data_IF_547765310211
#
_entry.id   IF_547765310211
#
_cell.length_a   1.000
_cell.length_b   1.000
_cell.length_c   1.000
_cell.angle_alpha   90.00
_cell.angle_beta   90.00
_cell.angle_gamma   90.00
#
_symmetry.space_group_name_H-M   'P 1'
#
loop_
_entity.id
_entity.type
_entity.pdbx_description
1 polymer ?
#
# COMPACT_ATOMS: atom_id res chain seq x y z
N UNK A 1 37.95 -24.77 -6.47
CA UNK A 1 38.27 -24.56 -4.94
C UNK A 1 38.52 -22.77 -4.35
N UNK A 2 38.73 -22.03 -4.61
CA UNK A 2 39.04 -20.92 -5.24
C UNK A 2 37.40 -19.64 -4.76
N UNK A 3 36.19 -20.61 -5.21
CA UNK A 3 35.54 -19.82 -5.14
C UNK A 3 34.69 -19.49 -3.63
N UNK A 4 34.96 -20.63 -2.63
CA UNK A 4 34.36 -20.67 -1.51
C UNK A 4 35.17 -19.36 -0.52
N UNK A 5 36.60 -19.05 -0.71
CA UNK A 5 37.96 -17.99 -0.08
C UNK A 5 36.84 -16.95 -0.33
N UNK A 6 36.71 -16.75 -1.81
CA UNK A 6 36.06 -14.89 -1.59
C UNK A 6 35.16 -14.85 -1.34
N UNK A 7 33.92 -15.91 -0.98
CA UNK A 7 32.62 -15.68 0.21
C UNK A 7 32.71 -15.49 1.79
N UNK A 8 34.15 -15.69 1.91
CA UNK A 8 34.46 -15.43 3.19
C UNK A 8 35.02 -14.37 3.48
N UNK A 9 35.21 -13.75 2.83
CA UNK A 9 36.37 -12.37 2.37
C UNK A 9 35.17 -11.27 2.46
N UNK A 10 33.87 -11.35 1.78
CA UNK A 10 32.81 -10.64 1.89
C UNK A 10 31.65 -10.37 3.09
N UNK A 11 32.41 -11.81 3.77
CA UNK A 11 32.04 -11.24 5.55
C UNK A 11 32.88 -10.00 6.20
N UNK A 12 33.08 -9.23 6.00
CA UNK A 12 34.03 -8.22 7.19
C UNK A 12 32.44 -8.15 8.17
N UNK A 13 32.69 -8.51 9.38
CA UNK A 13 32.53 -9.13 10.53
C UNK A 13 32.01 -7.37 10.92
N UNK A 14 30.80 -7.01 10.68
CA UNK A 14 30.82 -5.95 11.47
C UNK A 14 31.53 -5.71 12.93
N UNK A 15 31.78 -4.44 13.73
CA UNK A 15 32.38 -4.41 15.06
C UNK A 15 31.37 -4.48 15.97
N UNK A 16 31.27 -5.52 16.61
CA UNK A 16 30.38 -5.76 17.72
C UNK A 16 30.08 -4.11 18.28
N UNK A 17 30.58 -3.47 18.91
CA UNK A 17 30.43 -2.07 19.74
C UNK A 17 29.51 -1.31 18.60
N UNK A 18 29.31 -1.53 16.87
CA UNK A 18 28.18 -0.73 16.76
C UNK A 18 26.95 -1.84 16.58
N UNK A 19 27.08 -2.85 17.02
CA UNK A 19 25.95 -3.93 16.54
C UNK A 19 24.95 -4.17 17.89
N UNK A 20 26.02 -3.95 19.36
CA UNK A 20 25.16 -3.81 20.71
C UNK A 20 24.58 -2.47 20.82
N UNK A 21 24.78 -1.25 19.90
CA UNK A 21 23.60 -0.43 20.57
C UNK A 21 22.34 -0.83 20.04
N UNK A 22 22.53 -1.11 18.47
CA UNK A 22 21.36 -1.57 17.83
C UNK A 22 20.48 -2.73 18.24
N UNK A 23 21.25 -3.82 19.42
CA UNK A 23 20.56 -4.76 19.76
C UNK A 23 20.05 -4.35 21.16
N UNK A 24 20.19 -3.53 21.60
CA UNK A 24 20.00 -2.69 23.14
C UNK A 24 18.29 -1.92 22.79
N UNK A 25 18.74 -0.97 21.41
CA UNK A 25 17.13 -0.54 20.80
C UNK A 25 16.48 -1.58 20.59
N UNK A 26 17.10 -2.33 19.94
CA UNK A 26 15.51 -3.18 19.59
C UNK A 26 14.89 -4.52 20.76
N UNK A 27 15.49 -3.98 22.20
CA UNK A 27 15.38 -4.96 22.97
C UNK A 27 14.42 -3.66 23.46
N UNK A 28 14.82 -2.76 23.55
CA UNK A 28 13.88 -1.53 24.35
C UNK A 28 12.73 -1.34 23.24
N UNK A 29 12.41 -1.51 21.80
CA UNK A 29 11.42 -1.36 21.07
C UNK A 29 10.41 -2.24 21.58
N UNK A 30 11.28 -4.12 21.86
CA UNK A 30 10.46 -5.52 22.15
C UNK A 30 9.40 -4.85 22.97
N UNK A 31 10.32 -4.65 24.56
CA UNK A 31 9.50 -3.87 25.69
C UNK A 31 8.47 -3.26 25.90
N UNK A 32 8.88 -1.87 24.43
CA UNK A 32 7.89 -1.07 24.76
C UNK A 32 6.34 -1.56 24.00
N UNK A 33 6.72 -2.40 22.76
CA UNK A 33 5.90 -2.69 22.08
C UNK A 33 4.99 -3.94 22.30
N UNK A 34 5.75 -4.50 23.06
CA UNK A 34 4.80 -5.62 24.03
C UNK A 34 4.03 -5.06 24.69
N UNK A 35 4.47 -4.19 25.90
CA UNK A 35 3.59 -3.59 26.84
C UNK A 35 2.41 -2.31 26.45
N UNK A 36 2.99 -1.77 25.51
CA UNK A 36 2.08 -0.93 24.87
C UNK A 36 1.14 -1.34 24.11
N UNK A 37 0.96 -2.79 23.20
CA UNK A 37 0.25 -3.51 22.61
C UNK A 37 -0.91 -4.20 23.25
N UNK A 38 0.05 -4.90 24.70
CA UNK A 38 -0.71 -5.88 25.36
C UNK A 38 -1.93 -5.03 25.91
N UNK A 39 -1.65 -3.86 26.65
CA UNK A 39 -2.28 -3.16 27.61
C UNK A 39 -3.47 -2.78 26.55
N UNK A 40 -3.19 -2.34 25.27
CA UNK A 40 -4.65 -1.88 24.29
C UNK A 40 -5.39 -3.28 24.26
N UNK A 41 -4.33 -3.90 24.10
CA UNK A 41 -5.97 -5.29 23.95
C UNK A 41 -6.17 -5.68 25.16
N UNK A 42 -5.45 -5.78 26.28
CA UNK A 42 -6.21 -5.82 27.39
C UNK A 42 -7.37 -4.84 27.93
N UNK A 43 -7.78 -3.35 27.11
CA UNK A 43 -8.52 -2.97 27.63
C UNK A 43 -9.55 -3.63 26.68
N UNK A 44 -9.29 -3.93 24.97
CA UNK A 44 -10.46 -4.28 24.37
C UNK A 44 -10.70 -5.55 24.64
N UNK A 45 -10.42 -6.80 25.11
CA UNK A 45 -10.82 -7.78 26.02
C UNK A 45 -11.47 -7.56 27.56
N UNK A 46 -11.25 -6.55 28.20
CA UNK A 46 -11.74 -5.89 29.28
C UNK A 46 -13.02 -5.37 29.19
N UNK A 47 -12.98 -4.27 28.24
CA UNK A 47 -14.14 -3.94 27.97
C UNK A 47 -15.43 -3.88 26.72
N UNK A 48 -16.34 -5.12 26.85
CA UNK A 48 -16.63 -5.52 25.46
C UNK A 48 -17.48 -4.26 24.67
N UNK A 49 -18.10 -3.52 25.40
CA UNK A 49 -18.20 -2.31 24.60
C UNK A 49 -17.72 -1.54 23.97
N UNK A 50 -15.97 -1.39 24.03
CA UNK A 50 -15.09 -0.38 22.95
C UNK A 50 -15.40 -1.68 21.54
N UNK A 51 -15.76 -3.11 21.19
CA UNK A 51 -15.93 -3.57 20.25
C UNK A 51 -17.13 -3.89 19.69
N UNK A 52 -18.17 -2.42 19.94
CA UNK A 52 -19.70 -2.45 19.50
C UNK A 52 -18.92 -1.74 17.90
N UNK A 53 -18.10 -1.20 17.24
CA UNK A 53 -18.08 -0.40 16.43
C UNK A 53 -17.47 -1.20 15.60
N UNK A 54 -17.69 -1.00 14.24
CA UNK A 54 -16.68 -1.82 12.86
C UNK A 54 -15.58 -1.33 13.29
N UNK A 55 -14.54 -0.41 13.39
CA UNK A 55 -13.45 -0.12 13.27
C UNK A 55 -12.82 0.09 14.81
N UNK A 56 -13.37 -0.41 15.56
CA UNK A 56 -12.97 -0.91 17.09
C UNK A 56 -12.32 -2.29 16.49
N UNK A 57 -13.10 -2.88 16.26
CA UNK A 57 -12.81 -4.39 16.12
C UNK A 57 -11.58 -4.55 15.14
N UNK A 58 -11.66 -3.87 13.84
CA UNK A 58 -10.49 -3.65 13.06
C UNK A 58 -8.99 -3.21 13.90
N UNK A 59 -8.80 -1.97 14.62
CA UNK A 59 -8.52 -1.65 15.76
C UNK A 59 -7.66 -3.02 16.72
N UNK A 60 -8.72 -3.37 17.04
CA UNK A 60 -8.09 -4.26 18.15
C UNK A 60 -7.21 -5.80 16.87
N UNK A 61 -7.71 -6.25 15.87
CA UNK A 61 -7.07 -6.99 15.48
C UNK A 61 -5.79 -6.07 15.01
N UNK A 62 -5.36 -5.00 14.55
CA UNK A 62 -4.19 -4.73 14.14
C UNK A 62 -3.45 -4.82 15.70
N UNK A 63 -3.76 -4.29 16.63
CA UNK A 63 -3.26 -4.25 18.08
C UNK A 63 -2.78 -5.66 18.26
N UNK A 64 -3.57 -6.72 18.24
CA UNK A 64 -3.26 -7.94 18.04
C UNK A 64 -2.34 -8.73 17.25
N UNK A 65 -2.12 -8.09 16.16
CA UNK A 65 -0.96 -8.41 15.10
C UNK A 65 0.13 -8.08 15.59
N UNK A 66 0.24 -7.13 16.16
CA UNK A 66 1.63 -6.14 16.68
C UNK A 66 1.82 -6.61 17.86
N UNK A 67 0.93 -6.90 18.39
CA UNK A 67 1.34 -7.64 19.83
C UNK A 67 2.35 -9.24 19.46
N UNK A 68 1.77 -10.04 18.72
CA UNK A 68 1.81 -11.06 18.11
C UNK A 68 3.56 -10.95 17.38
N UNK A 69 3.45 -10.06 16.42
CA UNK A 69 4.68 -9.75 15.98
C UNK A 69 5.51 -9.11 16.57
N UNK A 70 5.45 -8.41 17.75
CA UNK A 70 6.59 -7.85 18.51
C UNK A 70 7.31 -8.82 19.19
N UNK A 71 6.21 -9.62 19.96
CA UNK A 71 6.74 -11.24 20.35
C UNK A 71 7.67 -12.27 19.52
N UNK A 72 7.49 -12.39 18.75
CA UNK A 72 7.75 -13.42 17.71
C UNK A 72 8.91 -12.71 16.92
N UNK A 73 9.43 -11.81 16.39
CA UNK A 73 10.03 -11.54 15.67
C UNK A 73 11.10 -10.17 15.76
N UNK A 74 11.11 -9.83 16.98
CA UNK A 74 12.02 -8.88 17.36
C UNK A 74 13.07 -9.49 18.61
N UNK A 75 12.81 -10.59 19.23
CA UNK A 75 13.34 -11.25 19.99
C UNK A 75 15.07 -11.91 19.55
N UNK A 76 14.63 -12.82 18.93
CA UNK A 76 15.76 -13.01 17.79
C UNK A 76 16.76 -12.11 17.57
N UNK A 77 16.55 -11.60 16.67
CA UNK A 77 17.71 -10.22 16.20
C UNK A 77 18.03 -9.73 17.32
N UNK A 78 17.82 -9.13 18.24
CA UNK A 78 17.71 -8.48 19.43
C UNK A 78 18.85 -9.33 20.07
N UNK A 79 18.73 -10.30 20.48
CA UNK A 79 19.61 -10.87 21.20
C UNK A 79 21.04 -11.66 19.98
N UNK A 80 20.82 -11.53 18.68
CA UNK A 80 21.79 -12.06 18.44
C UNK A 80 22.64 -10.39 17.46
N UNK A 81 21.82 -9.64 17.95
CA UNK A 81 22.66 -8.34 17.72
C UNK A 81 23.85 -7.95 19.26
N UNK A 82 23.08 -8.04 20.64
CA UNK A 82 23.42 -8.02 21.58
C UNK A 82 25.22 -8.83 21.69
N UNK A 83 24.09 -10.53 21.35
CA UNK A 83 25.85 -11.30 21.38
C UNK A 83 26.51 -11.34 19.75
N UNK A 84 26.33 -10.13 19.35
CA UNK A 84 27.22 -10.23 17.94
C UNK A 84 27.69 -10.92 17.06
N UNK A 85 26.74 -12.12 17.52
CA UNK A 85 26.70 -12.97 16.17
C UNK A 85 25.22 -14.00 16.00
N UNK A 86 24.70 -14.72 15.18
CA UNK A 86 24.11 -15.08 15.15
C UNK A 86 24.02 -16.61 15.78
N UNK A 87 23.22 -16.51 16.64
CA UNK A 87 23.23 -18.39 17.83
C UNK A 87 22.18 -19.05 17.36
N UNK A 88 21.18 -18.99 16.83
CA UNK A 88 20.06 -19.73 16.68
C UNK A 88 19.80 -20.79 15.32
N UNK A 89 21.33 -20.86 14.91
CA UNK A 89 21.69 -21.55 13.26
C UNK A 89 20.68 -21.09 11.91
N UNK A 90 20.70 -21.56 11.10
CA UNK A 90 20.43 -21.55 9.72
C UNK A 90 18.74 -21.34 9.68
N UNK A 91 18.00 -22.34 10.63
CA UNK A 91 16.66 -22.87 10.81
C UNK A 91 16.14 -21.38 11.49
N UNK A 92 16.87 -21.34 12.46
CA UNK A 92 15.91 -19.72 13.65
C UNK A 92 15.88 -18.38 12.26
N UNK A 93 16.78 -18.19 11.29
CA UNK A 93 16.37 -17.57 10.40
C UNK A 93 15.58 -17.33 9.41
N UNK A 94 15.07 -19.01 9.01
CA UNK A 94 14.23 -18.95 7.65
C UNK A 94 12.92 -18.58 9.07
N UNK A 95 13.06 -19.23 10.07
CA UNK A 95 11.72 -19.09 10.92
C UNK A 95 11.64 -17.80 11.62
N UNK A 96 12.86 -16.86 11.69
CA UNK A 96 12.89 -15.06 11.85
C UNK A 96 11.53 -14.79 10.39
N UNK A 97 11.98 -14.70 9.62
CA UNK A 97 11.68 -14.23 8.48
C UNK A 97 10.33 -14.55 7.47
N UNK A 98 10.01 -15.77 7.84
CA UNK A 98 8.45 -16.22 7.86
C UNK A 98 7.74 -15.59 8.48
N UNK A 99 8.28 -15.74 9.80
CA UNK A 99 7.15 -14.75 11.14
C UNK A 99 6.89 -13.93 10.74
N UNK A 100 8.19 -12.74 10.31
CA UNK A 100 7.97 -11.55 10.06
C UNK A 100 7.36 -11.10 8.56
N UNK A 101 7.56 -12.51 7.34
CA UNK A 101 6.55 -11.79 6.62
C UNK A 101 4.99 -11.88 6.54
N UNK A 102 4.74 -12.92 7.32
CA UNK A 102 3.14 -13.59 8.11
C UNK A 102 2.89 -11.89 8.90
N UNK A 103 3.64 -11.64 9.88
CA UNK A 103 2.93 -10.48 10.64
C UNK A 103 2.76 -9.12 9.46
N UNK A 104 3.86 -9.07 9.08
CA UNK A 104 4.15 -8.04 7.73
C UNK A 104 2.59 -8.39 7.21
N UNK A 105 2.09 -9.10 6.53
CA UNK A 105 0.97 -9.36 5.58
C UNK A 105 -0.49 -8.81 6.18
N UNK A 106 -0.08 -9.35 7.63
CA UNK A 106 -1.54 -9.13 8.56
C UNK A 106 -1.55 -7.82 8.82
N UNK A 107 -0.76 -6.90 9.24
CA UNK A 107 -0.55 -5.73 9.59
C UNK A 107 -0.72 -5.05 8.76
N UNK A 108 -0.41 -4.82 7.06
CA UNK A 108 -0.76 -4.74 5.95
C UNK A 108 -2.39 -4.36 5.41
N UNK A 109 -2.98 -5.88 6.15
CA UNK A 109 -4.33 -6.08 5.83
C UNK A 109 -5.39 -5.08 6.65
N UNK A 110 -4.92 -5.09 7.54
CA UNK A 110 -5.32 -4.30 8.89
C UNK A 110 -5.68 -3.11 8.75
N UNK A 111 -4.47 -2.83 8.27
CA UNK A 111 -4.33 -0.97 7.65
C UNK A 111 -5.03 -0.48 6.69
N UNK A 112 -5.35 -1.04 5.88
CA UNK A 112 -5.43 -1.50 4.56
C UNK A 112 -7.37 -1.56 5.17
N UNK A 113 -7.78 -2.62 5.93
CA UNK A 113 -9.29 -2.29 6.03
C UNK A 113 -9.73 -0.83 6.81
N UNK A 114 -8.83 -0.81 7.61
CA UNK A 114 -9.42 0.66 8.33
C UNK A 114 -9.12 1.81 7.38
N UNK A 115 -8.08 1.98 6.83
CA UNK A 115 -8.14 2.95 5.64
C UNK A 115 -9.36 2.45 4.20
N UNK A 116 -9.85 1.89 4.14
CA UNK A 116 -10.92 1.36 3.37
C UNK A 116 -12.01 2.63 3.53
N UNK A 117 -12.38 1.86 5.57
CA UNK A 117 -13.80 2.32 6.24
C UNK A 117 -13.32 3.61 6.46
N UNK A 118 -12.40 3.64 6.68
CA UNK A 118 -12.28 5.52 7.23
C UNK A 118 -12.12 6.53 5.43
N UNK A 119 -11.95 6.06 4.71
CA UNK A 119 -12.17 6.53 3.30
C UNK A 119 -13.51 6.62 2.67
N UNK A 120 -14.28 5.45 2.98
CA UNK A 120 -15.61 5.53 2.91
C UNK A 120 -16.68 6.28 3.58
N UNK A 121 -16.38 6.35 5.18
CA UNK A 121 -17.06 7.11 6.04
C UNK A 121 -16.80 8.88 5.27
N UNK A 122 -15.56 9.50 5.14
CA UNK A 122 -14.86 11.02 4.58
C UNK A 122 -16.37 10.77 3.40
N UNK A 123 -16.15 10.15 2.29
CA UNK A 123 -16.99 10.03 1.12
C UNK A 123 -18.34 10.37 1.08
N UNK A 124 -18.72 9.67 2.41
CA UNK A 124 -20.16 9.71 2.24
C UNK A 124 -20.59 11.01 3.61
N UNK A 125 -19.80 11.58 3.88
CA UNK A 125 -20.33 12.20 5.10
C UNK A 125 -20.81 14.11 4.59
N UNK A 126 -20.01 14.09 3.43
CA UNK A 126 -21.05 15.69 3.12
C UNK A 126 -22.24 15.24 2.44
N UNK A 127 -22.17 13.91 1.97
CA UNK A 127 -24.04 13.66 1.54
C UNK A 127 -24.76 13.87 2.78
N UNK A 128 -24.36 12.83 4.08
CA UNK A 128 -25.31 12.70 5.09
C UNK A 128 -25.22 14.44 5.82
N UNK A 129 -24.86 14.64 5.94
CA UNK A 129 -24.92 16.34 6.45
C UNK A 129 -25.77 17.00 5.42
N UNK A 130 -25.63 16.93 4.58
CA UNK A 130 -26.57 18.04 3.45
C UNK A 130 -27.74 17.27 3.52
N UNK A 131 -28.15 16.00 3.56
CA UNK A 131 -29.65 15.20 3.90
C UNK A 131 -29.90 15.78 4.76
N UNK A 132 -29.22 15.76 6.08
CA UNK A 132 -29.79 16.25 7.50
C UNK A 132 -29.94 17.63 7.66
N UNK A 133 -29.23 18.84 6.69
CA UNK A 133 -29.49 19.97 6.41
C UNK A 133 -31.09 20.55 5.78
N UNK A 134 -31.21 19.58 4.65
CA UNK A 134 -32.82 19.34 3.91
C UNK A 134 -33.47 19.04 4.86
N UNK A 135 -33.64 17.96 5.81
CA UNK A 135 -34.42 17.38 6.71
C UNK A 135 -35.32 18.19 7.55
N UNK A 136 -34.11 19.44 8.25
CA UNK A 136 -34.52 20.09 9.27
C UNK A 136 -34.52 21.58 8.95
N UNK A 137 -33.88 21.97 7.61
CA UNK A 137 -34.09 23.69 7.67
C UNK A 137 -35.31 23.98 6.56
N UNK A 138 -36.29 24.73 6.80
CA UNK A 138 -37.20 25.09 5.87
C UNK A 138 -36.58 25.74 4.51
N UNK A 139 -37.06 25.30 4.01
CA UNK A 139 -36.98 24.86 2.16
C UNK A 139 -36.73 26.65 1.27
N UNK A 140 -36.91 27.25 2.03
CA UNK A 140 -37.03 29.09 1.60
C UNK A 140 -35.28 29.28 1.20
N UNK A 141 -34.33 28.66 1.35
CA UNK A 141 -32.76 29.48 1.17
C UNK A 141 -31.98 27.96 0.17
N UNK A 142 -32.36 27.25 0.67
CA UNK A 142 -31.43 26.61 -0.92
C UNK A 142 -31.68 25.57 -2.32
N UNK A 143 -30.98 26.59 -2.69
CA UNK A 143 -30.88 26.06 -4.28
C UNK A 143 -30.84 24.82 -4.40
N UNK A 144 -32.03 23.93 -5.19
CA UNK A 144 -32.29 22.70 -5.55
C UNK A 144 -30.77 21.87 -6.08
N UNK A 145 -29.54 23.06 -6.18
CA UNK A 145 -28.34 22.39 -7.14
C UNK A 145 -27.47 21.68 -6.24
N UNK A 146 -27.43 22.63 -4.33
CA UNK A 146 -26.75 21.78 -3.59
C UNK A 146 -27.17 20.50 -3.14
N UNK A 147 -28.44 20.73 -3.03
CA UNK A 147 -28.54 18.43 -2.82
C UNK A 147 -28.26 18.11 -3.85
N UNK A 148 -28.75 18.32 -5.19
CA UNK A 148 -27.68 17.55 -6.09
C UNK A 148 -26.89 17.11 -6.89
N UNK A 149 -25.46 17.89 -5.69
CA UNK A 149 -24.17 17.80 -6.10
C UNK A 149 -23.82 16.51 -5.07
N UNK A 150 -24.31 16.90 -4.29
CA UNK A 150 -23.32 15.05 -3.53
C UNK A 150 -24.49 14.23 -3.77
N UNK A 151 -25.57 14.34 -4.11
CA UNK A 151 -26.48 12.69 -4.23
C UNK A 151 -26.00 12.22 -5.90
N UNK A 152 -25.80 13.07 -6.81
CA UNK A 152 -24.49 13.14 -7.95
C UNK A 152 -23.00 12.24 -7.51
N UNK A 153 -22.70 12.89 -7.13
CA UNK A 153 -21.52 12.18 -6.55
C UNK A 153 -21.66 11.03 -5.29
N UNK A 154 -22.35 10.71 -5.14
CA UNK A 154 -23.38 9.29 -4.46
C UNK A 154 -23.63 8.23 -5.92
N UNK A 155 -23.89 9.18 -6.37
CA UNK A 155 -24.71 7.85 -7.57
C UNK A 155 -23.22 7.19 -8.60
N UNK A 156 -22.57 8.68 -8.56
CA UNK A 156 -21.26 8.62 -9.69
C UNK A 156 -20.07 6.98 -8.84
N UNK A 157 -20.41 6.82 -7.51
CA UNK A 157 -19.61 5.88 -6.54
C UNK A 157 -19.55 4.51 -7.64
N UNK A 158 -20.26 4.00 -8.12
CA UNK A 158 -20.45 2.88 -9.61
C UNK A 158 -19.10 3.27 -10.28
N UNK A 159 -18.42 4.36 -10.77
CA UNK A 159 -17.20 4.88 -11.83
C UNK A 159 -16.30 5.32 -10.90
N UNK A 160 -16.31 5.41 -9.45
CA UNK A 160 -14.95 5.41 -8.85
C UNK A 160 -14.86 4.57 -8.21
N UNK A 161 -15.58 3.13 -7.48
CA UNK A 161 -15.26 2.01 -7.12
C UNK A 161 -14.37 1.27 -7.80
N UNK A 162 -14.53 1.27 -9.18
CA UNK A 162 -13.52 0.40 -10.11
C UNK A 162 -12.08 1.14 -10.14
N UNK A 163 -12.64 2.69 -10.31
CA UNK A 163 -11.05 2.91 -10.78
C UNK A 163 -10.35 3.05 -9.35
N UNK A 164 -10.91 3.39 -8.19
CA UNK A 164 -9.89 3.25 -7.20
C UNK A 164 -9.07 1.91 -7.66
N UNK A 165 -9.98 0.69 -7.66
CA UNK A 165 -9.47 -0.45 -7.88
C UNK A 165 -8.41 -0.82 -8.85
N UNK A 166 -8.71 -0.15 -10.08
CA UNK A 166 -7.55 -0.28 -10.90
C UNK A 166 -6.38 0.98 -10.57
N UNK A 167 -6.74 2.16 -9.90
CA UNK A 167 -5.40 3.16 -9.13
C UNK A 167 -4.46 2.44 -8.28
N UNK A 168 -5.32 2.07 -7.45
CA UNK A 168 -4.35 1.01 -6.30
C UNK A 168 -3.64 -0.25 -6.72
N UNK A 169 -3.93 -0.59 -7.48
CA UNK A 169 -3.53 -2.04 -8.13
C UNK A 169 -2.37 -1.96 -9.11
N UNK A 170 -0.81 -1.43 -8.64
CA UNK A 170 0.14 -1.79 -9.40
C UNK A 170 0.43 -2.57 -10.67
N UNK A 171 -0.09 -3.83 -10.30
CA UNK A 171 0.11 -4.87 -11.49
C UNK A 171 -1.02 -4.48 -12.51
N UNK A 172 -2.16 -3.84 -12.45
CA UNK A 172 -2.91 -3.29 -13.93
C UNK A 172 -2.17 -1.95 -14.19
N UNK A 173 -1.93 -1.38 -13.33
CA UNK A 173 -0.94 0.37 -13.98
C UNK A 173 0.22 -0.43 -14.88
N UNK A 174 1.00 -1.18 -14.56
CA UNK A 174 1.88 -1.87 -15.22
C UNK A 174 1.11 -2.34 -16.86
N UNK A 175 0.29 -3.12 -16.69
CA UNK A 175 -0.59 -3.90 -18.06
C UNK A 175 -0.65 -2.48 -18.78
N UNK A 176 -1.13 -1.52 -18.14
CA UNK A 176 -1.77 -0.65 -19.06
C UNK A 176 -0.56 0.12 -19.54
N UNK A 177 0.25 0.46 -19.11
CA UNK A 177 1.62 1.13 -19.24
C UNK A 177 2.41 0.30 -20.62
N UNK A 178 2.63 -0.89 -20.01
CA UNK A 178 2.95 -1.81 -21.48
C UNK A 178 2.03 -1.80 -22.72
N UNK A 179 1.22 -1.96 -22.47
CA UNK A 179 0.36 -1.88 -23.52
C UNK A 179 0.12 -0.81 -24.47
N UNK A 180 0.42 0.97 -23.37
CA UNK A 180 0.16 1.88 -24.32
C UNK A 180 1.45 1.50 -25.12
N UNK A 181 3.09 1.40 -24.45
CA UNK A 181 4.21 1.10 -25.06
C UNK A 181 3.94 0.47 -26.42
N UNK A 182 3.72 -0.61 -26.36
CA UNK A 182 3.43 -1.95 -27.32
C UNK A 182 2.70 -1.04 -28.71
N UNK A 183 1.57 -0.09 -28.26
CA UNK A 183 0.86 0.64 -29.11
C UNK A 183 1.04 1.72 -29.89
N UNK A 184 2.25 2.24 -29.32
CA UNK A 184 2.40 3.31 -29.66
C UNK A 184 4.17 2.45 -30.44
N UNK A 185 4.20 1.59 -30.84
CA UNK A 185 5.56 0.68 -31.06
C UNK A 185 4.74 0.28 -32.35
N UNK A 186 3.49 -0.19 -32.45
CA UNK A 186 2.57 -0.60 -33.73
C UNK A 186 2.65 0.29 -34.68
N UNK A 187 1.81 1.77 -33.88
CA UNK A 187 1.40 3.36 -34.56
C UNK A 187 3.30 3.26 -35.86
N UNK A 188 4.18 3.24 -35.32
CA UNK A 188 5.57 3.46 -35.28
C UNK A 188 5.81 2.20 -36.40
N UNK A 189 5.26 1.02 -36.53
CA UNK A 189 5.51 0.16 -37.55
C UNK A 189 4.91 0.21 -38.77
N UNK A 190 3.61 1.10 -38.88
CA UNK A 190 3.37 1.36 -40.03
C UNK A 190 3.35 2.49 -40.41
N UNK A 191 4.35 2.45 -41.67
CA UNK A 191 4.88 3.45 -42.54
C UNK A 191 3.80 3.74 -43.11
N UNK A 192 3.42 4.93 -43.55
CA UNK A 192 2.37 5.98 -43.88
C UNK A 192 2.43 5.60 -45.54
N UNK A 193 1.34 4.13 -45.88
CA UNK A 193 1.42 3.87 -47.24
C UNK A 193 0.17 4.31 -47.90
N UNK A 194 -0.31 5.79 -47.72
CA UNK A 194 -1.18 6.76 -48.08
C UNK A 194 -0.74 7.67 -48.65
N UNK A 195 0.74 7.94 -48.39
CA UNK A 195 1.86 9.32 -49.03
C UNK A 195 2.26 9.56 -50.59
N UNK A 196 1.95 8.00 -51.27
CA UNK A 196 2.21 7.88 -52.62
C UNK A 196 1.43 8.46 -53.92
N UNK A 197 -0.06 8.96 -53.31
CA UNK A 197 -0.94 9.23 -54.04
C UNK A 197 -1.56 10.22 -54.27
N UNK A 198 -0.89 11.75 -54.45
CA UNK A 198 -1.01 12.98 -54.63
C UNK A 198 -0.05 13.50 -55.07
N UNK A 199 0.26 13.29 -56.60
CA UNK A 199 0.90 14.66 -57.29
C UNK A 199 0.25 15.07 -58.50
N UNK A 200 -0.32 15.43 -59.38
CA UNK A 200 -0.92 15.91 -60.19
C UNK A 200 0.60 16.82 -60.91
N UNK A 201 0.41 16.50 -62.51
CA UNK A 201 1.32 16.99 -63.47
C UNK A 201 1.40 18.42 -63.34
N UNK A 202 2.77 18.87 -63.55
CA UNK A 202 3.44 20.03 -64.76
C UNK A 202 4.93 19.83 -65.08
N UNK A 203 5.40 18.85 -66.09
CA UNK A 203 6.89 19.42 -66.70
C UNK A 203 6.47 19.56 -67.87
N UNK A 204 5.44 20.59 -68.31
CA UNK A 204 6.26 20.91 -69.95
C UNK A 204 6.97 22.05 -69.73
N UNK A 205 8.22 22.10 -69.97
CA UNK A 205 9.05 22.99 -70.36
C UNK A 205 10.62 22.36 -70.56
N UNK A 206 10.69 22.40 -72.44
CA UNK A 206 11.83 22.52 -72.65
C UNK A 206 12.86 21.00 -72.85
N UNK A 207 12.61 20.64 -74.06
CA UNK A 207 13.92 19.81 -74.82
C UNK A 207 12.89 20.24 -76.17
N UNK A 208 13.85 21.02 -77.30
CA UNK A 208 13.33 21.62 -78.51
C UNK A 208 13.95 20.59 -79.33
N UNK A 209 13.49 19.49 -80.03
CA UNK A 209 13.58 19.34 -81.47
C UNK A 209 12.68 18.87 -81.92
#
# INVERSE_FOLDING_TARGET
MSLHNNVSSSKQLEPCYILQPLGYYLFIIWIIGTSLNGYVLCLFIRYKNLRQSLTNIFICGLVLADFCGALFEIPLPAIALVGCRWIFSYVGCIVEAIIAYFASCSNIYMLCLISLESGYLLAWTPYAIMSFICAFIDDEFFPPILGTIPALFAKTSVVWNPLIYVARNGNIRHYFSFRRHNRSNEKNRTPDATRYSLHPSSTAQLQLR
#
